data_IF_126379263756
#
_entry.id   IF_126379263756
#
_cell.length_a   1.000
_cell.length_b   1.000
_cell.length_c   1.000
_cell.angle_alpha   90.00
_cell.angle_beta   90.00
_cell.angle_gamma   90.00
#
_symmetry.space_group_name_H-M   'P 1'
#
loop_
_entity.id
_entity.type
_entity.pdbx_description
1 polymer ?
#
# COMPACT_ATOMS: atom_id res chain seq x y z
N UNK A 1 24.36 20.98 21.69
CA UNK A 1 23.94 20.94 20.38
C UNK A 1 22.51 20.47 20.43
N UNK A 2 21.28 20.91 20.97
CA UNK A 2 20.44 20.88 20.72
C UNK A 2 19.84 20.33 19.39
N UNK A 3 20.06 19.79 18.59
CA UNK A 3 19.63 19.06 17.17
C UNK A 3 17.85 18.77 17.31
N UNK A 4 17.22 20.04 17.76
CA UNK A 4 15.49 20.39 17.07
C UNK A 4 15.64 19.68 16.09
N UNK A 5 15.23 18.70 16.04
CA UNK A 5 14.56 17.91 14.38
C UNK A 5 12.46 18.25 14.64
N UNK A 6 12.26 18.37 13.39
CA UNK A 6 11.13 19.12 13.59
C UNK A 6 10.33 17.11 13.52
N UNK A 7 9.29 17.77 14.18
CA UNK A 7 8.39 16.11 14.09
C UNK A 7 8.17 15.96 12.77
N UNK A 8 8.01 15.00 12.80
CA UNK A 8 7.74 14.19 11.02
C UNK A 8 6.49 14.34 11.08
N UNK A 9 6.46 14.29 9.68
CA UNK A 9 4.90 14.67 9.21
C UNK A 9 4.30 13.54 8.63
N UNK A 10 3.25 12.87 9.03
CA UNK A 10 2.26 12.10 8.42
C UNK A 10 1.91 12.03 7.22
N UNK A 11 1.56 11.68 6.27
CA UNK A 11 0.77 11.82 4.78
C UNK A 11 0.15 10.43 4.91
N UNK A 12 -1.39 10.58 4.91
CA UNK A 12 -2.16 9.18 4.75
C UNK A 12 -2.81 9.43 2.83
N UNK A 13 -2.37 8.51 1.95
CA UNK A 13 -2.51 8.23 1.44
C UNK A 13 -3.60 7.23 0.78
N UNK A 14 -4.54 7.68 0.34
CA UNK A 14 -6.20 6.82 0.89
C UNK A 14 -5.82 5.86 -0.88
N UNK A 15 -6.30 4.28 -0.74
CA UNK A 15 -6.40 3.48 -1.62
C UNK A 15 -6.90 4.23 -3.20
N UNK A 16 -7.89 5.07 -3.00
CA UNK A 16 -8.13 5.51 -4.77
C UNK A 16 -7.22 6.68 -4.87
N UNK A 17 -6.34 6.74 -3.88
CA UNK A 17 -5.30 8.03 -4.39
C UNK A 17 -3.91 7.36 -5.09
N UNK A 18 -3.84 5.98 -5.11
CA UNK A 18 -2.77 5.30 -5.77
C UNK A 18 -3.26 4.04 -6.58
N UNK A 19 -4.46 4.48 -7.36
CA UNK A 19 -5.25 3.72 -8.37
C UNK A 19 -5.60 4.79 -9.11
N UNK A 20 -5.85 4.81 -10.57
CA UNK A 20 -6.29 5.31 -12.02
C UNK A 20 -7.66 5.22 -11.47
N UNK A 21 -8.41 6.50 -12.28
CA UNK A 21 -9.84 6.47 -11.84
C UNK A 21 -10.54 5.61 -12.41
N UNK A 22 -11.75 4.68 -11.92
CA UNK A 22 -12.67 4.16 -11.97
C UNK A 22 -12.42 2.91 -13.21
N UNK A 23 -12.04 1.54 -12.90
CA UNK A 23 -11.97 0.70 -14.05
C UNK A 23 -10.88 -0.30 -13.62
N UNK A 24 -10.87 -1.21 -14.53
CA UNK A 24 -9.58 -2.47 -14.30
C UNK A 24 -7.87 -1.71 -14.39
N UNK A 25 -7.28 -1.36 -13.60
CA UNK A 25 -5.82 -0.78 -13.75
C UNK A 25 -5.15 -1.33 -14.42
N UNK A 26 -3.96 -1.04 -15.40
CA UNK A 26 -2.78 -1.42 -15.42
C UNK A 26 -1.97 -1.52 -14.86
N UNK A 27 -0.31 -1.98 -15.01
CA UNK A 27 0.96 -1.54 -13.95
C UNK A 27 1.30 -0.20 -14.81
N UNK A 28 1.25 0.54 -15.60
CA UNK A 28 1.48 1.36 -15.81
C UNK A 28 0.48 2.30 -15.18
N UNK A 29 -0.49 2.49 -15.30
CA UNK A 29 -1.37 3.53 -14.43
C UNK A 29 -1.09 3.48 -13.57
N UNK A 30 -0.88 2.51 -12.74
CA UNK A 30 -0.63 2.81 -11.18
C UNK A 30 1.02 2.89 -11.02
N UNK A 31 1.65 3.17 -12.05
CA UNK A 31 3.50 3.81 -11.88
C UNK A 31 2.98 5.06 -12.27
N UNK A 32 2.42 5.52 -13.06
CA UNK A 32 1.94 6.98 -13.32
C UNK A 32 1.62 8.00 -11.94
N UNK A 33 0.31 7.20 -11.24
CA UNK A 33 -0.14 7.66 -10.23
C UNK A 33 0.73 8.19 -9.18
N UNK A 34 1.67 6.71 -9.23
CA UNK A 34 2.65 6.81 -7.93
C UNK A 34 3.62 8.04 -8.32
N UNK A 35 4.36 8.43 -9.41
CA UNK A 35 5.07 9.08 -10.18
C UNK A 35 4.61 10.13 -9.56
N UNK A 36 3.26 10.82 -10.04
CA UNK A 36 2.75 12.12 -9.59
C UNK A 36 2.64 12.24 -8.34
N UNK A 37 2.61 11.21 -7.54
CA UNK A 37 2.19 11.14 -6.39
C UNK A 37 3.54 11.47 -5.71
N UNK A 38 4.57 11.24 -6.07
CA UNK A 38 6.07 11.43 -5.28
C UNK A 38 6.30 13.02 -5.74
N UNK A 39 6.12 13.33 -7.12
CA UNK A 39 6.87 14.52 -7.59
C UNK A 39 5.88 15.55 -7.00
N UNK A 40 4.51 15.40 -6.13
CA UNK A 40 3.73 16.45 -5.13
C UNK A 40 4.26 16.76 -3.95
N UNK A 41 4.90 15.57 -3.75
CA UNK A 41 4.99 15.24 -2.05
C UNK A 41 6.71 15.95 -2.01
N UNK A 42 7.77 15.82 -3.16
CA UNK A 42 8.45 16.11 -3.48
C UNK A 42 8.76 17.57 -3.33
N UNK A 43 7.52 18.67 -4.27
CA UNK A 43 7.13 19.90 -4.06
C UNK A 43 6.88 20.70 -3.02
N UNK A 44 5.94 19.20 -2.19
CA UNK A 44 5.16 20.28 -1.20
C UNK A 44 6.00 20.23 0.06
N UNK A 45 7.14 19.41 0.44
CA UNK A 45 8.38 19.55 1.73
C UNK A 45 9.45 19.52 1.40
N UNK A 46 9.96 20.13 2.42
CA UNK A 46 11.47 20.13 2.42
C UNK A 46 11.67 18.92 1.89
N UNK A 47 13.91 18.82 1.67
CA UNK A 47 14.06 17.54 1.41
C UNK A 47 14.60 17.28 3.00
N UNK A 48 14.81 18.71 4.02
CA UNK A 48 15.00 18.19 5.55
C UNK A 48 13.60 17.87 6.27
N UNK A 49 12.82 17.36 5.86
CA UNK A 49 11.27 16.80 6.23
C UNK A 49 11.45 15.63 6.29
N UNK A 50 11.70 15.13 7.56
CA UNK A 50 10.83 13.58 7.85
C UNK A 50 9.55 13.43 7.58
N UNK A 51 9.39 12.50 6.51
CA UNK A 51 8.11 12.09 6.19
C UNK A 51 7.79 10.55 6.67
N UNK A 52 6.34 10.62 7.00
CA UNK A 52 5.86 9.21 7.02
C UNK A 52 4.65 8.73 6.28
N UNK A 53 4.43 8.07 5.22
CA UNK A 53 3.70 7.80 4.41
C UNK A 53 2.96 6.43 4.85
N UNK A 54 1.92 6.76 5.03
CA UNK A 54 0.60 5.63 5.12
C UNK A 54 -0.12 5.43 3.97
N UNK A 55 -0.18 3.75 3.59
CA UNK A 55 -1.11 3.85 2.71
C UNK A 55 -1.92 2.51 2.95
N UNK A 56 -3.51 2.44 1.98
CA UNK A 56 -4.24 1.12 1.95
C UNK A 56 -3.49 0.18 0.97
N UNK A 57 -4.48 -0.67 0.69
CA UNK A 57 -3.84 -1.51 -0.04
C UNK A 57 -5.27 -2.67 -0.30
N UNK A 58 -6.81 -2.65 -0.19
CA UNK A 58 -7.67 -3.53 -0.74
C UNK A 58 -7.76 -3.33 -2.27
N UNK A 59 -7.65 -3.13 -3.04
CA UNK A 59 -7.52 -3.13 -4.50
C UNK A 59 -6.25 -4.66 -4.96
N UNK A 60 -5.47 -3.93 -4.13
CA UNK A 60 -4.47 -4.86 -4.87
C UNK A 60 -4.57 -6.22 -4.42
N UNK A 61 -4.73 -6.26 -2.74
CA UNK A 61 -5.00 -7.79 -2.43
C UNK A 61 -5.94 -8.61 -2.88
N UNK A 62 -6.99 -7.76 -3.23
CA UNK A 62 -8.56 -7.82 -4.28
C UNK A 62 -7.62 -9.02 -5.80
N UNK A 63 -6.94 -7.75 -5.85
CA UNK A 63 -6.09 -8.59 -7.69
C UNK A 63 -5.33 -9.99 -7.43
N UNK A 64 -4.26 -9.87 -6.40
CA UNK A 64 -3.67 -11.03 -5.57
C UNK A 64 -4.98 -12.15 -5.35
N UNK A 65 -5.71 -11.62 -4.79
CA UNK A 65 -6.86 -13.25 -4.61
C UNK A 65 -7.22 -13.68 -6.20
N UNK A 66 -7.79 -12.90 -6.93
CA UNK A 66 -7.80 -13.60 -8.22
C UNK A 66 -6.70 -13.99 -8.95
N UNK A 67 -5.72 -13.86 -8.69
CA UNK A 67 -5.06 -14.36 -9.66
C UNK A 67 -4.39 -15.75 -9.18
N UNK A 68 -4.48 -15.95 -7.42
CA UNK A 68 -4.27 -16.82 -6.97
C UNK A 68 -4.97 -17.94 -7.36
N UNK A 69 -6.93 -17.76 -7.13
CA UNK A 69 -7.83 -18.30 -8.04
C UNK A 69 -8.18 -18.85 -8.96
N UNK A 70 -6.43 -18.07 -9.88
CA UNK A 70 -6.63 -18.70 -11.35
C UNK A 70 -5.27 -19.50 -11.25
N UNK A 71 -4.67 -19.62 -10.88
CA UNK A 71 -3.41 -20.41 -10.74
C UNK A 71 -4.18 -21.98 -9.27
N UNK A 72 -4.42 -22.65 -9.72
CA UNK A 72 -4.81 -24.33 -9.17
C UNK A 72 -3.79 -24.48 -8.08
N UNK A 73 -2.09 -24.93 -9.44
CA UNK A 73 -1.46 -25.69 -9.09
C UNK A 73 -0.75 -24.63 -8.25
N UNK A 74 -0.63 -23.33 -7.95
CA UNK A 74 0.36 -22.68 -7.09
C UNK A 74 -0.31 -23.02 -5.88
N UNK A 75 0.77 -22.81 -4.59
CA UNK A 75 0.50 -22.68 -3.34
C UNK A 75 -0.46 -21.39 -3.12
N UNK A 76 -1.90 -21.88 -2.48
CA UNK A 76 -2.64 -20.72 -1.72
C UNK A 76 -1.96 -20.10 -0.66
N UNK A 77 -1.86 -18.58 -0.68
CA UNK A 77 -1.64 -17.96 0.92
C UNK A 77 -2.81 -17.53 0.91
N UNK A 78 -2.29 -17.09 2.75
CA UNK A 78 -3.77 -16.97 3.64
C UNK A 78 -4.11 -15.13 3.46
N UNK A 79 -4.53 -14.40 3.40
CA UNK A 79 -4.59 -12.98 3.40
C UNK A 79 -3.96 -12.19 4.00
N UNK A 80 -3.28 -12.53 5.39
CA UNK A 80 -2.69 -11.71 5.64
C UNK A 80 -1.42 -11.52 5.35
N UNK A 81 -0.99 -12.64 4.82
CA UNK A 81 0.44 -12.74 3.90
C UNK A 81 0.42 -12.29 2.20
N UNK A 82 -0.68 -12.15 1.51
CA UNK A 82 -1.36 -11.23 0.70
C UNK A 82 -1.36 -9.99 1.06
N UNK A 83 -2.13 -9.55 2.27
CA UNK A 83 -2.13 -8.00 2.61
C UNK A 83 0.06 -7.76 2.63
N UNK A 84 0.56 -8.33 3.18
CA UNK A 84 1.71 -8.69 3.34
C UNK A 84 2.69 -7.93 1.93
N UNK A 85 2.61 -9.16 1.44
CA UNK A 85 2.66 -8.64 -0.25
C UNK A 85 2.50 -6.85 -0.96
N UNK A 86 0.98 -7.37 -1.09
CA UNK A 86 0.68 -5.64 -1.18
C UNK A 86 1.47 -4.29 -0.43
N UNK A 87 1.30 -4.78 1.02
CA UNK A 87 2.32 -3.53 1.28
C UNK A 87 3.56 -3.05 0.86
N UNK A 88 4.30 -4.01 0.53
CA UNK A 88 5.40 -4.54 0.18
C UNK A 88 5.68 -3.85 -1.46
N UNK A 89 4.81 -4.30 -2.11
CA UNK A 89 4.54 -3.81 -3.45
C UNK A 89 3.99 -2.14 -4.05
N UNK A 90 3.56 -1.78 -3.10
CA UNK A 90 2.74 -0.32 -3.07
C UNK A 90 4.33 0.52 -2.25
N UNK A 91 4.65 0.15 -1.47
CA UNK A 91 6.15 0.17 -0.93
C UNK A 91 7.30 1.01 -1.78
N UNK A 92 7.55 -0.71 -2.84
CA UNK A 92 8.52 -0.28 -3.37
C UNK A 92 8.44 0.88 -4.73
N UNK A 93 7.29 0.44 -5.12
CA UNK A 93 6.60 1.90 -6.21
C UNK A 93 7.09 3.28 -5.43
N UNK A 94 6.12 3.51 -4.31
CA UNK A 94 6.59 4.91 -3.73
C UNK A 94 8.26 5.51 -3.57
N UNK A 95 8.35 3.99 -3.10
CA UNK A 95 10.71 4.06 -2.60
C UNK A 95 11.06 4.80 -4.07
N UNK A 96 11.15 4.27 -5.26
CA UNK A 96 11.68 3.95 -6.36
C UNK A 96 11.05 5.40 -6.85
N UNK A 97 9.69 5.67 -6.44
CA UNK A 97 9.75 7.38 -7.60
C UNK A 97 9.95 8.13 -6.54
N UNK A 98 9.90 8.20 -5.10
CA UNK A 98 10.68 8.78 -4.74
C UNK A 98 12.25 9.14 -4.14
N UNK A 99 12.83 8.50 -4.67
CA UNK A 99 14.28 8.51 -4.86
C UNK A 99 15.00 9.04 -5.96
N UNK A 100 13.93 8.53 -6.93
CA UNK A 100 14.15 9.27 -8.27
C UNK A 100 13.88 11.13 -8.09
N UNK A 101 12.74 11.37 -6.83
CA UNK A 101 12.76 12.78 -6.95
C UNK A 101 13.19 13.44 -5.97
N UNK A 102 13.77 12.97 -5.20
CA UNK A 102 14.72 12.85 -3.45
C UNK A 102 15.81 12.33 -3.82
N UNK A 103 17.04 12.21 -4.48
CA UNK A 103 17.90 11.47 -4.52
C UNK A 103 19.32 11.16 -3.79
N UNK A 104 19.03 12.63 -2.53
CA UNK A 104 20.09 12.73 -1.49
C UNK A 104 19.22 12.47 0.10
N UNK A 105 17.69 11.87 -0.42
CA UNK A 105 16.44 10.96 0.91
C UNK A 105 17.25 10.02 1.00
N UNK A 106 16.81 8.98 2.58
CA UNK A 106 16.94 8.34 2.66
C UNK A 106 15.51 7.49 2.34
N UNK A 107 14.96 6.64 1.66
CA UNK A 107 13.68 6.25 1.64
C UNK A 107 13.50 4.85 2.15
N UNK A 108 12.81 3.94 2.90
CA UNK A 108 12.33 2.93 3.40
C UNK A 108 11.21 2.46 3.55
N UNK A 109 10.68 1.45 3.04
CA UNK A 109 9.55 0.79 3.01
C UNK A 109 9.28 -0.10 4.26
N UNK A 110 8.52 0.08 4.92
CA UNK A 110 7.79 -0.94 6.28
C UNK A 110 6.83 -2.02 6.16
N UNK A 111 6.99 -3.15 6.12
CA UNK A 111 5.82 -3.68 6.30
C UNK A 111 5.07 -3.87 7.58
N UNK A 112 3.93 -4.16 8.16
CA UNK A 112 3.50 -4.31 9.16
C UNK A 112 2.76 -5.18 9.33
N UNK A 113 3.20 -5.87 10.92
CA UNK A 113 2.08 -6.95 11.01
C UNK A 113 1.16 -6.32 12.18
N UNK A 114 -0.44 -6.61 12.24
CA UNK A 114 -1.22 -6.34 13.04
C UNK A 114 -1.56 -7.70 14.25
N UNK A 115 -1.16 -7.13 15.53
CA UNK A 115 -1.47 -8.18 16.54
C UNK A 115 -3.04 -8.21 16.60
N UNK A 116 -3.67 -9.20 17.02
CA UNK A 116 -5.24 -9.56 17.24
C UNK A 116 -5.84 -10.31 18.41
N UNK A 117 -6.68 -10.02 18.72
CA UNK A 117 -7.29 -10.35 19.75
C UNK A 117 -7.84 -12.04 19.27
N UNK A 118 -7.02 -13.06 20.04
CA UNK A 118 -8.10 -14.58 18.97
C UNK A 118 -9.31 -14.75 19.62
N UNK A 119 -10.20 -13.93 20.61
CA UNK A 119 -11.33 -14.25 20.93
C UNK A 119 -12.43 -12.59 20.17
N UNK A 120 -11.88 -12.00 19.19
CA UNK A 120 -12.33 -11.11 18.30
C UNK A 120 -13.76 -11.90 17.76
N UNK A 121 -14.68 -10.79 18.55
CA UNK A 121 -16.08 -11.59 17.47
C UNK A 121 -15.80 -11.50 15.55
N UNK A 122 -15.10 -10.68 15.30
CA UNK A 122 -14.82 -10.35 13.52
C UNK A 122 -14.34 -11.58 13.12
N UNK A 123 -13.87 -12.78 14.24
CA UNK A 123 -13.95 -13.88 13.75
C UNK A 123 -14.95 -14.73 13.57
N UNK A 124 -15.75 -14.38 13.91
CA UNK A 124 -17.38 -15.22 13.83
C UNK A 124 -18.22 -14.43 12.91
N UNK A 125 -18.09 -13.08 12.94
CA UNK A 125 -18.68 -11.89 11.71
C UNK A 125 -17.84 -10.97 10.94
N UNK A 126 -17.08 -11.32 9.89
CA UNK A 126 -16.55 -10.84 9.24
C UNK A 126 -17.47 -9.30 8.55
N UNK A 127 -16.81 -8.23 8.36
CA UNK A 127 -17.98 -6.86 8.37
C UNK A 127 -17.14 -6.44 7.00
N UNK A 128 -15.94 -6.26 6.89
CA UNK A 128 -14.98 -5.88 5.44
C UNK A 128 -14.64 -6.84 4.54
N UNK A 129 -15.76 -6.75 3.28
CA UNK A 129 -15.40 -7.66 2.16
C UNK A 129 -14.06 -7.36 1.44
N UNK A 130 -13.65 -8.14 1.33
CA UNK A 130 -11.84 -8.16 0.42
C UNK A 130 -11.93 -8.92 -0.89
N UNK A 131 -11.87 -8.35 -2.13
CA UNK A 131 -12.11 -9.27 -3.12
C UNK A 131 -13.49 -9.53 -3.96
N UNK A 132 -13.52 -9.91 -5.26
CA UNK A 132 -14.61 -9.83 -5.51
C UNK A 132 -16.17 -10.59 -4.96
N UNK A 133 -16.72 -9.95 -5.48
CA UNK A 133 -18.22 -10.70 -5.01
C UNK A 133 -18.78 -12.39 -5.93
N UNK A 134 -19.06 -13.32 -5.69
CA UNK A 134 -19.06 -14.30 -5.82
C UNK A 134 -20.66 -14.90 -5.68
N UNK A 135 -21.62 -15.26 -6.86
CA UNK A 135 -22.86 -15.56 -6.88
C UNK A 135 -22.56 -17.24 -6.12
N UNK A 136 -23.40 -17.64 -5.74
CA UNK A 136 -23.89 -18.84 -5.46
C UNK A 136 -23.91 -19.54 -6.56
N UNK A 137 -23.36 -20.78 -6.63
CA UNK A 137 -23.62 -21.51 -7.80
C UNK A 137 -25.04 -22.59 -7.70
#
# INVERSE_FOLDING_TARGET
MDDARSDPIVVALGGNTLLGQQGPWTADEQREVVDRTAERLASTFDAETDLVLTHGNGPQVGNLLVQQEAAEETPQLSLDVLVAETQAQIGYLLQQALDNERPQAAVMTLVTQVIVDPDDPAFDRATKPVGPFYTEA
#
